data_IF_991118042412
#
_entry.id   IF_991118042412
#
_cell.length_a   1.000
_cell.length_b   1.000
_cell.length_c   1.000
_cell.angle_alpha   90.00
_cell.angle_beta   90.00
_cell.angle_gamma   90.00
#
_symmetry.space_group_name_H-M   'P 1'
#
loop_
_entity.id
_entity.type
_entity.pdbx_description
1 polymer ?
#
# COMPACT_ATOMS: atom_id res chain seq x y z
N UNK A 1 -1.55 -11.01 -4.36
CA UNK A 1 -2.71 -10.24 -5.16
C UNK A 1 -2.21 -8.54 -5.32
N UNK A 2 -2.35 -8.31 -7.39
CA UNK A 2 -1.70 -7.21 -7.52
C UNK A 2 -2.11 -5.80 -6.79
N UNK A 3 -0.89 -4.93 -7.02
CA UNK A 3 -1.59 -3.35 -6.20
C UNK A 3 -2.40 -2.89 -7.73
N UNK A 4 -2.97 -2.15 -6.32
CA UNK A 4 -4.47 -1.73 -6.98
C UNK A 4 -3.81 -0.06 -7.63
N UNK A 5 -2.85 -0.05 -7.77
CA UNK A 5 -2.09 1.62 -8.75
C UNK A 5 -2.04 1.21 -10.28
N UNK A 6 -2.74 2.08 -10.90
CA UNK A 6 -2.62 2.21 -12.22
C UNK A 6 -1.44 1.94 -12.92
N UNK A 7 -1.16 0.44 -13.54
CA UNK A 7 -0.05 0.29 -14.36
C UNK A 7 0.88 -0.35 -13.17
N UNK A 8 0.65 -0.79 -12.35
CA UNK A 8 1.60 -1.80 -11.63
C UNK A 8 1.35 -3.31 -11.32
N UNK A 9 1.98 -4.34 -11.78
CA UNK A 9 2.04 -5.39 -12.19
C UNK A 9 2.57 -6.46 -10.54
N UNK A 10 3.27 -5.13 -9.48
CA UNK A 10 3.85 -5.69 -8.76
C UNK A 10 2.58 -6.52 -7.52
N UNK A 11 3.06 -7.23 -6.58
CA UNK A 11 2.41 -8.11 -5.46
C UNK A 11 1.99 -7.20 -5.29
N UNK A 12 0.46 -6.61 -4.32
CA UNK A 12 0.21 -6.29 -2.77
C UNK A 12 0.49 -6.98 -1.60
N UNK A 13 1.10 -5.67 -0.98
CA UNK A 13 1.56 -6.66 0.40
C UNK A 13 1.05 -5.61 1.52
N UNK A 14 0.81 -4.48 1.33
CA UNK A 14 0.11 -3.28 2.10
C UNK A 14 -1.21 -2.98 2.41
N UNK A 15 -2.24 -2.70 2.97
CA UNK A 15 -3.21 -1.69 2.90
C UNK A 15 -3.05 -0.43 3.01
N UNK A 16 -3.78 0.39 2.78
CA UNK A 16 -3.83 1.95 2.79
C UNK A 16 -4.78 2.59 3.84
N UNK A 17 -4.87 3.19 4.74
CA UNK A 17 -5.88 3.76 5.31
C UNK A 17 -6.07 5.22 4.83
N UNK A 18 -7.27 5.37 3.53
CA UNK A 18 -7.03 6.50 2.81
C UNK A 18 -7.96 7.50 4.19
N UNK A 19 -8.11 8.52 4.61
CA UNK A 19 -8.98 9.39 5.02
C UNK A 19 -10.06 9.89 4.73
N UNK A 20 -9.91 10.00 2.95
CA UNK A 20 -10.84 10.90 2.21
C UNK A 20 -11.60 9.79 1.25
N UNK A 21 -11.28 8.86 0.80
CA UNK A 21 -11.48 7.80 0.06
C UNK A 21 -11.22 6.18 0.49
N UNK A 22 -11.44 5.22 0.06
CA UNK A 22 -11.99 3.70 0.33
C UNK A 22 -10.11 3.50 0.40
N UNK A 23 -10.03 2.31 1.22
CA UNK A 23 -8.52 1.50 1.54
C UNK A 23 -8.27 0.82 0.35
N UNK A 24 -7.06 1.02 -0.08
CA UNK A 24 -6.68 0.36 -1.11
C UNK A 24 -5.62 -0.65 -1.00
N UNK A 25 -5.47 -1.59 -1.76
CA UNK A 25 -4.37 -2.42 -1.22
C UNK A 25 -2.83 -2.26 -2.16
N UNK A 26 -1.55 -2.32 -2.02
CA UNK A 26 -0.72 -1.68 -3.14
C UNK A 26 0.34 -2.58 -2.76
N UNK A 27 1.72 -2.16 -3.50
CA UNK A 27 2.78 -2.95 -3.39
C UNK A 27 3.62 -1.84 -2.58
N UNK A 28 5.12 -2.48 -1.54
CA UNK A 28 5.55 -1.51 -0.77
C UNK A 28 5.56 -0.46 -1.46
N UNK A 29 6.46 -0.41 -2.73
CA UNK A 29 6.81 0.96 -3.71
C UNK A 29 5.74 2.03 -3.40
N UNK A 30 4.81 1.72 -3.48
CA UNK A 30 3.63 2.36 -3.82
C UNK A 30 3.22 3.31 -2.50
N UNK A 31 2.77 2.30 -0.99
CA UNK A 31 2.78 2.15 -0.10
C UNK A 31 3.62 3.59 0.55
N UNK A 32 5.01 3.69 -0.15
CA UNK A 32 5.95 4.53 0.67
C UNK A 32 5.91 5.77 -0.14
N UNK A 33 5.18 5.80 -1.42
CA UNK A 33 4.63 6.69 -2.30
C UNK A 33 3.52 7.83 -1.48
N UNK A 34 2.75 7.00 -1.35
CA UNK A 34 1.40 7.40 -0.24
C UNK A 34 1.75 8.05 0.69
N UNK A 35 2.67 7.15 1.60
CA UNK A 35 3.11 7.92 2.89
C UNK A 35 3.78 9.15 2.89
N UNK A 36 4.70 9.38 2.22
CA UNK A 36 5.52 10.41 1.90
C UNK A 36 4.74 11.70 1.31
N UNK A 37 4.01 11.82 0.19
CA UNK A 37 3.07 12.81 -0.31
C UNK A 37 2.16 13.53 0.60
N UNK A 38 1.03 12.40 0.96
CA UNK A 38 -0.37 12.44 1.23
C UNK A 38 -0.53 11.95 2.60
N UNK A 39 0.68 11.67 3.05
CA UNK A 39 0.42 11.09 4.77
C UNK A 39 -0.57 10.16 5.35
N UNK A 40 -0.77 9.14 4.10
CA UNK A 40 -1.23 7.84 4.27
C UNK A 40 -0.81 7.14 5.11
N UNK A 41 -1.75 6.33 6.15
CA UNK A 41 -1.15 5.13 6.66
C UNK A 41 -0.90 4.32 6.56
N UNK A 42 0.24 2.97 5.67
CA UNK A 42 0.39 1.83 5.58
C UNK A 42 0.46 0.76 6.60
N UNK A 43 -0.41 0.02 6.55
CA UNK A 43 -0.45 -1.15 7.42
C UNK A 43 -0.59 -2.87 6.30
N UNK A 44 0.41 -3.34 6.92
CA UNK A 44 0.86 -4.79 6.28
C UNK A 44 -0.07 -5.60 5.80
N UNK A 45 0.11 -6.01 4.86
CA UNK A 45 -0.93 -7.48 5.18
C UNK A 45 -0.51 -8.69 5.85
N UNK A 46 -1.65 -9.51 6.40
CA UNK A 46 -1.56 -10.61 6.97
C UNK A 46 -0.02 -11.62 6.34
N UNK A 47 1.00 -12.02 6.82
CA UNK A 47 1.76 -12.89 6.20
C UNK A 47 3.20 -12.06 5.62
N UNK A 48 2.90 -10.51 5.44
CA UNK A 48 3.44 -9.73 4.61
C UNK A 48 4.57 -8.34 5.76
N UNK A 49 4.63 -8.86 6.50
CA UNK A 49 4.97 -8.35 7.83
C UNK A 49 6.64 -7.53 7.19
N UNK A 50 7.26 -8.22 6.65
CA UNK A 50 8.38 -8.59 6.57
C UNK A 50 8.83 -7.49 5.23
N UNK A 51 7.43 -6.94 4.91
CA UNK A 51 7.62 -6.46 3.28
C UNK A 51 7.58 -5.07 3.83
N UNK A 52 7.96 -4.71 5.17
CA UNK A 52 7.39 -3.10 5.44
C UNK A 52 8.47 -2.76 6.46
N UNK A 53 9.36 -2.13 6.48
CA UNK A 53 10.35 -1.59 7.63
C UNK A 53 9.62 -0.18 8.56
#
# INVERSE_FOLDING_TARGET
>A
MECEEEGCDAEAAVELHIPWDANVRVCPGHARTWAQKDGVVPEPMDGHEDAWP
#
